data_IF_853085633574
#
_entry.id   IF_853085633574
#
_cell.length_a   1.000
_cell.length_b   1.000
_cell.length_c   1.000
_cell.angle_alpha   90.00
_cell.angle_beta   90.00
_cell.angle_gamma   90.00
#
_symmetry.space_group_name_H-M   'P 1'
#
loop_
_entity.id
_entity.type
_entity.pdbx_description
1 polymer ?
#
# COMPACT_ATOMS: atom_id res chain seq x y z
N UNK A 1 9.68 43.72 -36.48
CA UNK A 1 10.46 42.95 -36.25
C UNK A 1 10.27 41.94 -35.51
N UNK A 2 10.65 40.86 -35.23
CA UNK A 2 10.73 39.31 -34.97
C UNK A 2 10.65 39.61 -33.05
N UNK A 3 9.61 38.92 -32.78
CA UNK A 3 9.50 38.79 -31.48
C UNK A 3 9.61 37.01 -31.07
N UNK A 4 10.65 35.73 -30.66
CA UNK A 4 10.73 34.54 -30.79
C UNK A 4 9.44 34.17 -29.33
N UNK A 5 8.82 33.15 -29.92
CA UNK A 5 8.24 32.25 -28.74
C UNK A 5 9.13 31.33 -28.29
N UNK A 6 9.03 31.15 -27.13
CA UNK A 6 10.43 30.08 -26.73
C UNK A 6 9.25 28.77 -26.54
N UNK A 7 9.24 27.86 -26.46
CA UNK A 7 8.41 26.92 -26.46
C UNK A 7 8.73 26.50 -24.70
N UNK A 8 7.72 26.17 -24.42
CA UNK A 8 7.96 25.29 -23.00
C UNK A 8 7.70 23.71 -23.24
N UNK A 9 8.76 23.16 -22.88
CA UNK A 9 8.50 21.65 -23.06
C UNK A 9 7.51 20.84 -22.30
N UNK A 10 6.40 21.12 -22.49
CA UNK A 10 5.88 19.88 -21.52
C UNK A 10 6.19 18.82 -21.36
N UNK A 11 6.90 18.18 -20.10
CA UNK A 11 7.03 17.03 -19.84
C UNK A 11 6.03 16.03 -20.10
N UNK A 12 5.94 15.44 -20.73
CA UNK A 12 4.87 14.29 -21.76
C UNK A 12 5.20 13.05 -20.57
N UNK A 13 3.79 13.23 -19.05
CA UNK A 13 3.87 11.85 -18.71
C UNK A 13 4.04 10.68 -19.08
N UNK A 14 4.96 9.69 -19.31
CA UNK A 14 4.99 8.43 -19.79
C UNK A 14 3.78 7.31 -19.21
N UNK A 15 2.67 7.84 -19.81
CA UNK A 15 1.37 6.47 -19.41
C UNK A 15 1.94 5.16 -20.07
N UNK A 16 2.58 4.61 -19.57
CA UNK A 16 3.35 3.39 -19.81
C UNK A 16 1.96 2.59 -18.81
N UNK A 17 1.51 1.41 -19.86
CA UNK A 17 0.02 0.66 -18.94
C UNK A 17 0.72 -0.13 -17.47
N UNK A 18 0.53 0.66 -16.21
CA UNK A 18 0.62 -0.14 -14.88
C UNK A 18 0.10 -1.67 -15.31
N UNK A 19 0.69 -2.45 -14.77
CA UNK A 19 0.23 -3.97 -14.74
C UNK A 19 0.11 -3.82 -12.79
N UNK A 20 -0.99 -4.95 -12.30
CA UNK A 20 -1.30 -5.20 -11.10
C UNK A 20 -0.87 -6.79 -11.08
N UNK A 21 -0.15 -7.56 -10.42
CA UNK A 21 0.23 -8.70 -10.16
C UNK A 21 0.76 -9.06 -8.56
N UNK A 22 1.02 -10.09 -8.23
CA UNK A 22 1.19 -10.73 -7.33
C UNK A 22 3.05 -10.38 -7.32
N UNK A 23 3.17 -10.17 -6.21
CA UNK A 23 5.07 -10.48 -5.71
C UNK A 23 5.94 -11.02 -6.27
N UNK A 24 6.66 -11.21 -6.61
CA UNK A 24 7.96 -11.91 -7.38
C UNK A 24 9.20 -11.34 -6.09
N UNK A 25 10.05 -12.30 -5.80
CA UNK A 25 11.31 -12.33 -5.64
C UNK A 25 12.07 -11.48 -5.84
N UNK A 26 12.23 -11.05 -7.34
CA UNK A 26 13.09 -10.33 -7.84
C UNK A 26 12.31 -8.56 -7.64
N UNK A 27 11.33 -8.58 -6.84
CA UNK A 27 10.97 -7.28 -6.80
C UNK A 27 11.41 -6.78 -5.87
N UNK A 28 11.31 -7.68 -4.65
CA UNK A 28 11.66 -6.94 -3.15
C UNK A 28 12.55 -6.20 -2.83
N UNK A 29 13.97 -5.95 -4.04
CA UNK A 29 14.76 -5.16 -3.91
C UNK A 29 14.08 -3.58 -4.18
N UNK A 30 13.59 -3.63 -4.92
CA UNK A 30 12.74 -2.66 -5.39
C UNK A 30 11.86 -1.83 -4.41
N UNK A 31 10.94 -3.25 -3.91
CA UNK A 31 10.14 -2.35 -2.89
C UNK A 31 10.87 -1.96 -1.26
N UNK A 32 11.80 -2.41 -1.22
CA UNK A 32 12.94 -1.95 -0.14
C UNK A 32 13.47 -0.37 -0.98
N UNK A 33 13.90 -0.51 -1.85
CA UNK A 33 14.16 0.91 -2.25
C UNK A 33 12.97 1.97 -2.31
N UNK A 34 11.65 1.52 -2.59
CA UNK A 34 11.04 2.80 -2.83
C UNK A 34 9.89 2.96 -1.21
N UNK A 35 9.97 2.16 -0.52
CA UNK A 35 10.07 2.12 0.86
C UNK A 35 10.44 3.12 1.37
N UNK A 36 12.11 2.71 1.36
CA UNK A 36 13.29 3.25 1.90
C UNK A 36 12.83 5.30 1.03
N UNK A 37 12.88 5.48 0.15
CA UNK A 37 12.44 6.87 -0.57
C UNK A 37 11.44 7.41 0.42
N UNK A 38 10.11 6.60 0.64
CA UNK A 38 9.04 7.26 1.18
C UNK A 38 8.90 7.45 2.66
N UNK A 39 9.85 6.72 3.18
CA UNK A 39 9.95 6.75 4.90
C UNK A 39 11.35 6.98 5.28
N UNK A 40 12.35 6.80 4.53
CA UNK A 40 13.18 7.72 5.28
C UNK A 40 14.51 6.79 5.85
N UNK A 41 14.21 5.53 5.33
CA UNK A 41 14.46 4.22 6.14
C UNK A 41 14.34 2.90 5.36
N UNK A 42 15.50 2.16 5.38
CA UNK A 42 15.69 0.95 4.96
C UNK A 42 15.72 0.01 5.67
N UNK A 43 14.69 -0.69 5.29
CA UNK A 43 14.06 -1.93 6.68
C UNK A 43 13.98 -3.32 5.60
N UNK A 44 15.35 -3.93 4.79
CA UNK A 44 15.47 -4.88 4.14
C UNK A 44 14.96 -6.21 5.05
N UNK A 45 15.20 -6.46 5.96
CA UNK A 45 15.20 -7.84 6.83
C UNK A 45 13.14 -7.95 7.18
N UNK A 46 12.82 -6.37 7.11
CA UNK A 46 11.15 -6.70 7.25
C UNK A 46 10.73 -6.78 6.23
N UNK A 47 11.24 -6.37 4.97
CA UNK A 47 10.44 -6.93 3.77
C UNK A 47 10.63 -8.00 3.12
N UNK A 48 11.93 -8.86 3.25
CA UNK A 48 12.58 -10.36 3.12
C UNK A 48 11.71 -10.70 4.17
N UNK A 49 11.18 -10.99 5.14
CA UNK A 49 10.19 -11.36 5.71
C UNK A 49 8.57 -11.48 5.42
N UNK A 50 8.31 -10.13 5.03
CA UNK A 50 6.87 -10.12 4.35
C UNK A 50 7.07 -10.58 3.07
N UNK A 51 7.88 -10.40 2.36
CA UNK A 51 7.60 -11.46 0.87
C UNK A 51 7.50 -13.32 1.46
N UNK A 52 8.59 -13.77 2.55
CA UNK A 52 8.39 -15.04 2.72
C UNK A 52 7.12 -15.42 3.14
N UNK A 53 6.19 -14.59 4.31
CA UNK A 53 5.11 -14.77 4.82
C UNK A 53 3.76 -14.46 3.64
N UNK A 54 3.87 -13.62 2.54
CA UNK A 54 2.86 -13.24 1.81
C UNK A 54 2.69 -13.45 0.29
N UNK A 55 4.18 -13.66 -0.06
CA UNK A 55 4.82 -14.00 -1.64
C UNK A 55 5.25 -15.21 -1.66
N UNK A 56 5.52 -16.17 -0.77
CA UNK A 56 6.31 -17.27 -1.25
C UNK A 56 4.85 -18.43 -1.73
N UNK A 57 3.86 -18.20 -1.04
CA UNK A 57 2.51 -18.87 -1.15
C UNK A 57 1.49 -18.53 -1.76
N UNK A 58 0.71 -18.66 -2.38
CA UNK A 58 -0.56 -18.96 -2.78
C UNK A 58 -1.47 -19.40 -1.60
N UNK A 59 -1.41 -18.65 -0.52
CA UNK A 59 -2.51 -18.64 0.66
C UNK A 59 -3.48 -17.48 0.42
N UNK A 60 -4.91 -18.47 0.15
CA UNK A 60 -5.97 -17.95 0.26
C UNK A 60 -6.42 -16.39 1.12
N UNK A 61 -5.48 -16.25 1.98
CA UNK A 61 -5.83 -15.15 3.35
C UNK A 61 -4.93 -14.31 2.99
N UNK A 62 -3.58 -14.29 2.39
CA UNK A 62 -2.60 -13.52 2.40
C UNK A 62 -2.56 -12.96 1.10
N UNK A 63 -2.57 -11.49 0.61
CA UNK A 63 -1.94 -11.05 -0.62
C UNK A 63 -0.80 -9.75 -0.29
N UNK A 64 -0.16 -10.31 -1.62
CA UNK A 64 1.31 -9.18 -1.96
C UNK A 64 1.21 -9.01 -3.24
N UNK A 65 0.48 -7.95 -3.33
CA UNK A 65 0.69 -7.09 -4.36
C UNK A 65 1.49 -6.21 -5.20
N UNK A 66 1.91 -5.71 -6.38
CA UNK A 66 2.68 -4.88 -6.55
C UNK A 66 2.08 -4.18 -8.01
N UNK A 67 2.95 -2.88 -8.20
CA UNK A 67 2.29 -1.96 -9.72
C UNK A 67 3.40 -1.81 -10.47
N UNK A 68 3.23 -2.67 -11.29
CA UNK A 68 4.16 -2.70 -12.30
C UNK A 68 4.44 -1.42 -13.41
N UNK A 69 5.34 -0.49 -13.92
CA UNK A 69 5.43 0.36 -15.31
C UNK A 69 6.64 0.15 -15.28
N UNK A 70 6.99 -0.24 -17.11
CA UNK A 70 8.15 -0.34 -17.95
C UNK A 70 9.15 -1.08 -16.96
N UNK A 71 8.87 -1.85 -16.47
CA UNK A 71 9.41 -2.97 -15.47
C UNK A 71 10.35 -2.55 -14.00
N UNK A 72 9.37 -1.91 -13.95
CA UNK A 72 9.81 -0.83 -12.94
C UNK A 72 8.50 -0.96 -11.69
N UNK A 73 8.85 -1.10 -10.44
CA UNK A 73 8.08 -1.28 -9.26
C UNK A 73 7.21 -0.09 -8.92
N UNK A 74 6.29 0.68 -9.36
CA UNK A 74 6.02 1.90 -8.76
C UNK A 74 5.14 2.05 -7.37
N UNK A 75 4.57 0.86 -7.33
CA UNK A 75 3.62 0.94 -5.82
C UNK A 75 4.08 -0.43 -5.27
N UNK A 76 3.07 -1.43 -3.98
CA UNK A 76 3.01 -2.18 -3.79
C UNK A 76 1.17 -2.07 -2.19
N UNK A 77 0.93 -2.76 -2.45
CA UNK A 77 -0.04 -3.21 -1.15
C UNK A 77 0.14 -4.90 -0.56
N UNK A 78 -0.16 -4.75 0.89
CA UNK A 78 -0.19 -6.03 1.40
C UNK A 78 -1.60 -6.30 2.55
N UNK A 79 -1.86 -7.12 2.67
CA UNK A 79 -2.85 -7.20 3.66
C UNK A 79 -3.27 -9.29 3.30
N UNK A 80 -4.31 -9.20 4.56
CA UNK A 80 -4.58 -10.52 4.54
C UNK A 80 -6.15 -10.49 5.16
N UNK A 81 -6.44 -11.53 5.36
CA UNK A 81 -7.98 -11.90 6.31
C UNK A 81 -7.48 -12.03 7.27
N UNK A 82 -8.00 -11.80 8.15
CA UNK A 82 -8.22 -11.58 10.08
C UNK A 82 -9.41 -12.47 10.20
N UNK A 83 -8.83 -13.80 11.02
CA UNK A 83 -9.67 -14.45 11.39
C UNK A 83 -10.83 -13.52 12.75
N UNK A 84 -11.76 -14.26 13.37
CA UNK A 84 -12.52 -14.05 14.59
C UNK A 84 -11.23 -12.97 15.63
N UNK A 85 -11.62 -11.37 15.44
CA UNK A 85 -10.90 -10.71 16.32
C UNK A 85 -11.98 -9.74 16.59
N UNK A 86 -11.63 -9.59 18.09
CA UNK A 86 -12.63 -8.59 18.95
C UNK A 86 -13.92 -8.61 18.90
N UNK A 87 -14.39 -9.86 18.80
CA UNK A 87 -15.56 -10.70 18.71
C UNK A 87 -16.47 -10.25 17.35
N UNK A 88 -15.66 -9.72 16.39
CA UNK A 88 -15.93 -9.59 14.89
C UNK A 88 -15.80 -10.61 13.81
N UNK A 89 -16.94 -10.94 13.04
CA UNK A 89 -16.61 -11.75 11.88
C UNK A 89 -15.33 -11.65 10.95
N UNK A 90 -14.51 -12.64 10.26
CA UNK A 90 -13.79 -12.17 9.76
C UNK A 90 -13.87 -11.14 8.57
N UNK A 91 -12.52 -10.39 8.82
CA UNK A 91 -12.40 -9.40 7.71
C UNK A 91 -10.96 -9.22 7.04
N UNK A 92 -10.88 -8.41 5.95
CA UNK A 92 -9.87 -8.08 5.49
C UNK A 92 -9.29 -6.89 6.33
N UNK A 93 -7.72 -7.05 6.18
CA UNK A 93 -6.93 -5.99 6.60
C UNK A 93 -5.90 -5.72 5.55
N UNK A 94 -5.80 -4.02 5.65
CA UNK A 94 -4.70 -3.62 4.62
C UNK A 94 -3.87 -3.01 5.86
N UNK A 95 -2.85 -3.42 5.57
CA UNK A 95 -1.28 -2.82 6.42
C UNK A 95 0.01 -2.31 5.96
N UNK A 96 0.12 -2.38 4.78
CA UNK A 96 1.31 -1.17 3.68
C UNK A 96 0.59 -1.26 2.93
N UNK A 97 0.34 -0.29 2.10
CA UNK A 97 0.41 0.15 0.58
C UNK A 97 1.42 1.49 0.17
N UNK A 98 1.76 1.48 -0.60
CA UNK A 98 3.35 2.48 -1.07
C UNK A 98 2.67 2.29 -2.22
N UNK A 99 2.91 3.99 -2.83
CA UNK A 99 2.87 4.35 -4.58
C UNK A 99 4.35 5.39 -4.12
N UNK A 100 4.98 5.34 -5.26
CA UNK A 100 6.40 6.09 -5.50
C UNK A 100 5.59 7.54 -5.77
N UNK A 101 6.20 8.82 -5.75
CA UNK A 101 5.76 9.56 -5.62
C UNK A 101 5.22 10.77 -6.88
N UNK A 102 6.32 9.93 -7.85
CA UNK A 102 5.91 10.62 -9.57
C UNK A 102 4.56 9.84 -9.71
N UNK A 103 4.17 8.73 -9.86
CA UNK A 103 3.28 7.79 -9.54
C UNK A 103 1.62 8.20 -8.93
N UNK A 104 1.71 8.97 -8.53
CA UNK A 104 0.37 9.46 -7.14
C UNK A 104 -0.25 10.35 -8.20
N UNK A 105 -1.90 10.13 -7.38
CA UNK A 105 -2.45 10.69 -8.40
C UNK A 105 -2.97 10.02 -9.63
N UNK A 106 -2.21 8.90 -10.38
CA UNK A 106 -2.55 8.12 -11.97
C UNK A 106 -3.30 7.17 -11.66
N UNK A 107 -3.81 6.80 -10.21
CA UNK A 107 -4.59 5.85 -9.81
C UNK A 107 -3.89 4.42 -9.64
N UNK A 108 -2.69 4.39 -9.34
CA UNK A 108 -1.98 3.37 -9.06
C UNK A 108 -2.79 2.90 -7.69
N UNK A 109 -2.59 3.62 -6.58
CA UNK A 109 -3.40 3.25 -5.33
C UNK A 109 -4.77 2.51 -5.39
N UNK A 110 -5.24 2.96 -6.28
CA UNK A 110 -6.79 2.33 -6.09
C UNK A 110 -7.28 1.34 -7.01
N UNK A 111 -5.94 1.30 -7.95
CA UNK A 111 -6.04 -0.18 -8.63
C UNK A 111 -5.42 -1.13 -7.62
N UNK A 112 -4.00 -1.09 -6.91
CA UNK A 112 -3.25 -2.43 -5.86
C UNK A 112 -5.12 -2.26 -4.93
N UNK A 113 -5.26 -1.12 -4.42
CA UNK A 113 -6.45 -1.34 -3.45
C UNK A 113 -7.67 -2.68 -3.82
N UNK A 114 -7.94 -2.20 -5.36
CA UNK A 114 -9.11 -2.75 -5.86
C UNK A 114 -8.90 -4.49 -5.99
N UNK A 115 -7.55 -4.76 -6.32
CA UNK A 115 -6.92 -6.40 -6.94
C UNK A 115 -6.65 -6.42 -5.60
N UNK A 116 -6.51 -6.23 -4.40
CA UNK A 116 -6.86 -6.75 -2.86
C UNK A 116 -7.63 -6.92 -2.31
N UNK A 117 -9.05 -6.27 -2.52
CA UNK A 117 -10.26 -6.33 -1.91
C UNK A 117 -10.66 -7.10 -3.18
N UNK A 118 -10.64 -7.46 -4.16
CA UNK A 118 -11.02 -8.87 -5.30
C UNK A 118 -10.63 -9.67 -4.69
N UNK A 119 -9.19 -10.47 -3.79
CA UNK A 119 -8.20 -11.39 -3.53
C UNK A 119 -9.44 -11.41 -2.26
N UNK A 120 -9.68 -10.87 -1.60
CA UNK A 120 -10.76 -10.73 0.14
C UNK A 120 -12.41 -11.23 -0.65
N UNK A 121 -12.94 -10.72 -1.41
CA UNK A 121 -13.87 -11.31 -2.06
C UNK A 121 -13.74 -12.05 -2.36
N UNK A 122 -12.90 -13.11 -3.09
CA UNK A 122 -12.96 -14.40 -3.45
C UNK A 122 -12.59 -15.38 -2.13
N UNK A 123 -11.73 -14.39 -0.77
CA UNK A 123 -11.58 -15.28 0.35
C UNK A 123 -12.76 -15.32 1.01
N UNK A 124 -14.03 -14.75 0.71
CA UNK A 124 -15.39 -14.50 1.19
C UNK A 124 -15.62 -13.50 2.17
N UNK A 125 -14.60 -12.92 2.44
CA UNK A 125 -14.59 -11.55 3.43
C UNK A 125 -16.02 -10.63 2.66
N UNK A 126 -16.83 -9.75 3.60
CA UNK A 126 -17.29 -8.12 3.03
C UNK A 126 -16.47 -7.06 3.44
N UNK A 127 -15.92 -7.49 4.27
CA UNK A 127 -15.33 -5.84 4.85
C UNK A 127 -13.89 -5.97 4.62
N UNK A 128 -13.42 -4.65 4.51
CA UNK A 128 -11.65 -4.87 4.11
C UNK A 128 -11.74 -3.61 5.69
N UNK A 129 -10.70 -3.35 6.70
CA UNK A 129 -10.02 -2.18 7.55
C UNK A 129 -8.34 -2.21 7.08
N UNK A 130 -8.52 -0.39 7.89
CA UNK A 130 -6.93 -0.17 7.70
C UNK A 130 -6.44 0.42 9.19
N UNK A 131 -5.63 0.97 9.80
CA UNK A 131 -5.12 1.79 10.67
C UNK A 131 -4.31 2.87 9.58
N UNK A 132 -4.34 4.14 10.23
CA UNK A 132 -3.57 5.13 9.82
C UNK A 132 -3.60 6.11 10.85
N UNK A 133 -2.07 6.93 10.78
CA UNK A 133 -2.07 7.83 11.68
C UNK A 133 -2.90 9.02 11.50
N UNK A 134 -3.76 9.36 12.73
CA UNK A 134 -4.98 10.53 12.94
C UNK A 134 -4.69 12.09 12.11
N UNK A 135 -3.37 12.30 11.93
CA UNK A 135 -2.77 13.56 11.21
C UNK A 135 -1.92 13.03 9.99
N UNK A 136 -2.25 11.61 9.27
CA UNK A 136 -2.09 11.25 7.91
C UNK A 136 -2.87 12.09 6.99
N UNK A 137 -3.44 12.92 6.89
CA UNK A 137 -4.47 13.57 5.96
C UNK A 137 -4.77 13.24 4.55
N UNK A 138 -3.24 12.68 4.07
CA UNK A 138 -3.28 12.02 2.68
C UNK A 138 -3.49 10.91 2.64
N UNK A 139 -3.53 10.17 2.99
CA UNK A 139 -3.52 8.65 3.18
C UNK A 139 -5.22 8.55 3.69
N UNK A 140 -5.58 9.27 4.53
CA UNK A 140 -6.91 9.18 5.12
C UNK A 140 -7.44 10.03 3.44
N UNK A 141 -7.18 10.50 3.02
CA UNK A 141 -8.36 11.02 1.91
C UNK A 141 -8.26 9.93 1.21
N UNK A 142 -7.44 9.60 0.99
CA UNK A 142 -6.92 8.32 -0.46
C UNK A 142 -8.29 7.43 0.10
N UNK A 143 -7.99 6.83 1.00
CA UNK A 143 -8.91 5.85 1.70
C UNK A 143 -10.48 6.43 1.55
N UNK A 144 -11.02 7.57 1.95
CA UNK A 144 -12.32 8.46 1.88
C UNK A 144 -12.43 8.14 0.15
N UNK A 145 -11.50 8.60 -0.44
CA UNK A 145 -12.26 8.47 -2.20
C UNK A 145 -12.56 7.27 -2.54
N UNK A 146 -12.52 5.92 -1.36
CA UNK A 146 -12.46 4.88 -2.28
C UNK A 146 -13.83 4.14 -1.53
N UNK A 147 -13.91 4.65 -0.73
CA UNK A 147 -15.42 4.69 0.06
C UNK A 147 -15.46 4.35 1.41
N UNK A 148 -13.85 4.66 1.83
CA UNK A 148 -13.69 3.38 3.01
C UNK A 148 -14.18 5.47 4.47
N UNK A 149 -14.53 4.30 5.53
CA UNK A 149 -15.33 5.44 6.44
C UNK A 149 -14.78 4.85 7.72
N UNK A 150 -14.31 5.78 8.74
CA UNK A 150 -14.20 5.72 10.24
C UNK A 150 -15.07 4.45 10.46
N UNK A 151 -14.68 3.49 11.03
CA UNK A 151 -15.17 2.20 11.86
C UNK A 151 -15.40 2.54 13.19
N UNK A 152 -16.62 1.79 13.81
CA UNK A 152 -17.07 2.11 15.43
C UNK A 152 -15.50 1.23 16.59
N UNK A 153 -14.95 1.56 16.10
CA UNK A 153 -13.24 1.12 16.79
C UNK A 153 -12.31 2.07 16.98
N UNK A 154 -11.85 1.64 18.41
CA UNK A 154 -10.74 2.88 18.82
C UNK A 154 -9.30 1.77 19.02
N UNK A 155 -7.73 2.24 18.82
CA UNK A 155 -6.93 1.62 19.12
C UNK A 155 -6.66 2.25 20.96
N UNK A 156 -6.14 1.13 22.15
CA UNK A 156 -5.74 1.70 22.81
C UNK A 156 -4.32 1.26 22.72
N UNK A 157 -3.59 2.12 23.02
CA UNK A 157 -2.07 2.08 23.27
C UNK A 157 -1.21 2.00 24.78
N UNK A 158 -0.11 1.55 25.09
CA UNK A 158 0.47 1.81 26.61
C UNK A 158 1.76 1.15 26.47
N UNK A 159 2.95 2.21 26.81
CA UNK A 159 4.21 2.27 26.42
C UNK A 159 4.81 1.24 27.52
N UNK A 160 5.29 0.04 27.24
CA UNK A 160 6.21 -0.42 27.91
C UNK A 160 7.26 -0.52 28.41
N UNK A 161 7.93 1.01 28.18
CA UNK A 161 9.53 0.94 28.57
C UNK A 161 9.16 1.29 29.99
N UNK A 162 9.80 0.50 31.15
CA UNK A 162 9.79 1.24 32.28
C UNK A 162 11.09 2.13 32.71
N UNK A 163 11.67 2.85 31.72
CA UNK A 163 12.61 3.59 32.37
C UNK A 163 11.64 5.02 32.31
N UNK A 164 11.30 5.49 34.11
CA UNK A 164 11.31 7.03 34.01
C UNK A 164 9.86 7.31 34.79
N UNK A 165 9.42 6.47 35.85
CA UNK A 165 8.49 6.83 36.49
C UNK A 165 9.54 7.33 38.03
N UNK A 166 9.81 8.50 38.06
CA UNK A 166 10.13 8.82 39.36
C UNK A 166 9.89 10.21 39.85
#
# INVERSE_FOLDING_TARGET
MKASASGGSAKSAHQGSVNIRRVAAADVAQIIALDAEMTGVEKADYWYSRFHEFGTRDLRNRFFFVAEADRHIVGYIIGEVRDWEFGQPPCGWVFAIGVRSDCRLTGVASRLLEALCDGLRAAGVTKVRTLLAFDDLLVMSFYRSQGMMAARMITLERNLDTEGAT
#
